data_IF_736922991734
#
_entry.id   IF_736922991734
#
_cell.length_a   1.000
_cell.length_b   1.000
_cell.length_c   1.000
_cell.angle_alpha   90.00
_cell.angle_beta   90.00
_cell.angle_gamma   90.00
#
_symmetry.space_group_name_H-M   'P 1'
#
loop_
_entity.id
_entity.type
_entity.pdbx_description
1 polymer ?
#
# COMPACT_ATOMS: atom_id res chain seq x y z
N UNK A 1 -0.89 43.49 10.46
CA UNK A 1 -2.53 43.13 9.26
C UNK A 1 -1.54 41.79 8.25
N UNK A 2 -0.84 42.49 7.09
CA UNK A 2 -0.07 41.32 6.54
C UNK A 2 0.25 40.24 6.69
N UNK A 3 0.68 39.69 7.90
CA UNK A 3 1.01 38.64 8.53
C UNK A 3 -0.28 37.70 8.65
N UNK A 4 -1.30 38.06 9.01
CA UNK A 4 -2.53 37.46 9.38
C UNK A 4 -3.28 36.72 7.64
N UNK A 5 -3.18 37.57 7.07
CA UNK A 5 -3.38 37.53 5.59
C UNK A 5 -2.82 36.42 4.98
N UNK A 6 -1.47 36.40 5.24
CA UNK A 6 -0.31 35.23 3.88
C UNK A 6 -1.01 34.33 4.75
N UNK A 7 -1.07 33.92 6.48
CA UNK A 7 -1.02 33.02 7.34
C UNK A 7 -2.16 32.37 6.66
N UNK A 8 -3.66 32.75 6.43
CA UNK A 8 -4.87 32.60 5.93
C UNK A 8 -4.97 31.88 4.85
N UNK A 9 -4.38 32.77 3.47
CA UNK A 9 -3.83 32.27 2.36
C UNK A 9 -2.98 30.87 2.33
N UNK A 10 -1.96 30.72 2.85
CA UNK A 10 -1.08 29.56 3.12
C UNK A 10 -1.96 28.19 3.75
N UNK A 11 -2.99 28.54 4.72
CA UNK A 11 -3.78 27.56 5.36
C UNK A 11 -4.38 27.17 4.14
N UNK A 12 -5.31 27.96 3.28
CA UNK A 12 -6.13 27.68 2.76
C UNK A 12 -5.68 26.90 1.58
N UNK A 13 -4.33 27.17 0.76
CA UNK A 13 -3.53 26.22 -0.19
C UNK A 13 -3.22 24.68 0.18
N UNK A 14 -3.21 25.14 1.17
CA UNK A 14 -3.11 23.67 2.29
C UNK A 14 -4.12 23.19 1.86
N UNK A 15 -5.08 23.31 2.54
CA UNK A 15 -6.62 22.86 3.09
C UNK A 15 -7.06 22.33 1.55
N UNK A 16 -6.45 23.20 0.50
CA UNK A 16 -7.07 22.56 -1.42
C UNK A 16 -6.29 21.39 -1.62
N UNK A 17 -5.12 21.47 -1.36
CA UNK A 17 -3.81 20.29 -1.64
C UNK A 17 -4.63 19.30 -1.11
N UNK A 18 -5.03 19.11 0.54
CA UNK A 18 -5.54 17.96 0.67
C UNK A 18 -7.03 17.49 0.47
N UNK A 19 -7.91 18.38 0.22
CA UNK A 19 -9.19 18.06 -0.47
C UNK A 19 -8.69 17.51 -1.93
N UNK A 20 -7.81 18.07 -2.95
CA UNK A 20 -8.09 17.81 -4.01
C UNK A 20 -7.34 16.13 -3.94
N UNK A 21 -6.02 15.83 -2.86
CA UNK A 21 -5.43 14.37 -2.79
C UNK A 21 -6.78 13.22 -2.12
N UNK A 22 -7.85 14.03 -1.48
CA UNK A 22 -8.68 13.04 -1.24
C UNK A 22 -9.47 13.15 -2.68
N UNK A 23 -10.21 13.53 -3.30
CA UNK A 23 -10.94 13.77 -4.02
C UNK A 23 -10.10 12.95 -5.56
N UNK A 24 -8.92 12.81 -5.13
CA UNK A 24 -8.77 11.72 -6.58
C UNK A 24 -9.20 10.88 -6.70
N UNK A 25 -9.59 9.91 -7.88
CA UNK A 25 -10.26 8.50 -7.70
C UNK A 25 -9.07 7.73 -7.74
N UNK A 26 -9.34 6.57 -6.98
CA UNK A 26 -8.63 5.39 -7.01
C UNK A 26 -8.66 4.39 -8.18
N UNK A 27 -8.08 4.18 -8.90
CA UNK A 27 -8.25 3.49 -10.19
C UNK A 27 -7.27 2.72 -10.03
N UNK A 28 -7.06 1.37 -9.80
CA UNK A 28 -6.46 0.43 -9.58
C UNK A 28 -5.79 -1.35 -10.00
N UNK A 29 -4.91 -1.63 -10.50
CA UNK A 29 -4.50 -2.67 -11.08
C UNK A 29 -3.93 -3.53 -10.03
N UNK A 30 -4.35 -5.15 -9.74
CA UNK A 30 -3.77 -5.99 -9.29
C UNK A 30 -1.86 -5.81 -9.54
N UNK A 31 -1.19 -5.60 -8.27
CA UNK A 31 0.30 -5.27 -8.70
C UNK A 31 1.21 -6.13 -8.57
N UNK A 32 0.73 -7.20 -9.00
CA UNK A 32 1.47 -8.45 -9.88
C UNK A 32 0.93 -8.65 -11.45
N UNK A 33 2.07 -8.56 -12.57
CA UNK A 33 1.60 -8.15 -13.75
C UNK A 33 0.96 -9.62 -13.86
N UNK A 34 0.07 -9.95 -14.90
CA UNK A 34 -0.73 -10.87 -14.89
C UNK A 34 -1.35 -12.13 -13.86
N UNK A 35 -1.43 -11.71 -12.58
CA UNK A 35 -2.27 -11.72 -11.48
C UNK A 35 -3.54 -11.65 -11.35
N UNK A 36 -4.19 -12.65 -10.72
CA UNK A 36 -5.96 -12.46 -10.62
C UNK A 36 -6.18 -12.60 -8.99
N UNK A 37 -7.14 -12.69 -8.81
CA UNK A 37 -7.78 -13.22 -7.88
C UNK A 37 -7.44 -14.28 -7.20
N UNK A 38 -7.29 -15.10 -7.90
CA UNK A 38 -7.22 -16.50 -7.38
C UNK A 38 -5.69 -16.23 -6.38
N UNK A 39 -4.76 -15.65 -6.97
CA UNK A 39 -3.43 -15.82 -6.65
C UNK A 39 -3.15 -15.11 -5.48
N UNK A 40 -4.13 -14.66 -4.45
CA UNK A 40 -3.94 -14.53 -2.79
C UNK A 40 -5.25 -14.98 -2.14
N UNK A 41 -4.77 -15.52 -1.09
CA UNK A 41 -6.35 -15.78 0.05
C UNK A 41 -6.98 -14.74 0.54
N UNK A 42 -8.30 -14.81 -0.28
CA UNK A 42 -9.27 -13.53 0.57
C UNK A 42 -9.59 -13.42 1.67
N UNK A 43 -9.69 -14.43 2.58
CA UNK A 43 -9.27 -14.26 4.16
C UNK A 43 -8.26 -13.89 4.95
N UNK A 44 -7.33 -13.60 4.11
CA UNK A 44 -5.92 -13.17 5.17
C UNK A 44 -5.98 -11.62 5.47
N UNK A 45 -6.63 -11.00 5.15
CA UNK A 45 -6.77 -9.29 5.39
C UNK A 45 -6.80 -9.44 7.07
N UNK A 46 -6.27 -9.13 8.24
CA UNK A 46 -6.24 -8.97 9.58
C UNK A 46 -6.50 -10.13 10.12
N UNK A 47 -6.11 -11.25 9.28
CA UNK A 47 -5.89 -12.74 9.84
C UNK A 47 -5.07 -12.68 10.82
N UNK A 48 -4.75 -13.64 11.89
CA UNK A 48 -4.35 -13.98 13.16
C UNK A 48 -4.22 -15.72 13.67
N UNK A 49 -3.07 -15.80 14.04
CA UNK A 49 -1.77 -15.44 14.01
C UNK A 49 -1.19 -14.70 12.86
N UNK A 50 0.16 -13.92 13.18
CA UNK A 50 0.28 -13.66 11.59
C UNK A 50 1.94 -13.46 11.88
N UNK A 51 2.80 -14.23 12.52
CA UNK A 51 4.13 -14.56 12.36
C UNK A 51 4.60 -13.06 13.60
N UNK A 52 5.43 -12.99 13.45
CA UNK A 52 6.35 -11.40 14.29
C UNK A 52 5.32 -10.59 14.51
N UNK A 53 4.44 -10.49 13.11
CA UNK A 53 3.56 -8.85 12.71
C UNK A 53 2.55 -9.13 13.71
N UNK A 54 2.01 -10.46 14.14
CA UNK A 54 0.64 -10.73 15.18
C UNK A 54 -0.35 -10.33 14.72
N UNK A 55 -0.53 -9.74 13.52
CA UNK A 55 -1.67 -9.76 12.48
C UNK A 55 -1.31 -9.33 10.84
N UNK A 56 -2.04 -10.04 9.72
CA UNK A 56 -1.36 -9.54 8.53
C UNK A 56 -2.12 -8.06 7.95
N UNK A 57 -1.36 -7.42 7.97
CA UNK A 57 -1.93 -5.99 7.57
C UNK A 57 -2.26 -5.57 5.80
N UNK A 58 -2.24 -6.89 5.17
CA UNK A 58 -2.14 -6.48 4.10
C UNK A 58 -2.64 -8.29 3.33
N UNK A 59 -2.29 -8.63 1.94
CA UNK A 59 -2.40 -9.51 1.28
C UNK A 59 -1.54 -9.93 1.05
N UNK A 60 -0.80 -11.47 0.48
CA UNK A 60 0.09 -11.97 -0.08
C UNK A 60 -0.55 -12.27 -1.66
N UNK A 61 0.57 -11.88 -2.93
CA UNK A 61 0.11 -12.31 -3.98
C UNK A 61 0.97 -13.33 -4.52
N UNK A 62 0.62 -14.68 -4.62
CA UNK A 62 1.68 -15.36 -5.25
C UNK A 62 2.38 -15.62 -6.28
N UNK A 63 3.05 -15.63 -6.68
CA UNK A 63 4.10 -15.71 -8.51
C UNK A 63 5.08 -16.12 -8.29
N UNK A 64 5.90 -16.58 -9.47
CA UNK A 64 7.18 -17.11 -9.73
C UNK A 64 7.97 -15.81 -9.17
N UNK A 65 8.97 -16.32 -8.43
CA UNK A 65 10.22 -14.84 -8.31
C UNK A 65 10.74 -14.51 -9.33
N UNK A 66 11.00 -13.28 -9.52
CA UNK A 66 11.22 -12.19 -10.55
C UNK A 66 10.09 -11.92 -11.31
N UNK A 67 8.64 -12.06 -11.30
CA UNK A 67 7.61 -11.88 -11.94
C UNK A 67 7.44 -10.09 -11.21
N UNK A 68 7.03 -9.50 -12.76
CA UNK A 68 7.11 -8.57 -12.73
C UNK A 68 5.89 -7.70 -11.25
N UNK A 69 6.56 -6.68 -10.37
CA UNK A 69 5.70 -6.12 -9.63
C UNK A 69 5.35 -4.31 -10.55
N UNK A 70 3.87 -4.25 -10.38
CA UNK A 70 3.77 -3.10 -11.29
C UNK A 70 3.20 -2.08 -10.17
N UNK A 71 3.00 -0.77 -10.06
CA UNK A 71 2.53 0.30 -9.70
C UNK A 71 0.96 0.24 -9.39
N UNK A 72 0.50 -0.04 -8.16
CA UNK A 72 -1.73 -0.69 -8.29
C UNK A 72 -1.99 0.52 -8.70
N UNK A 73 -1.73 1.84 -8.83
CA UNK A 73 -2.21 2.89 -8.91
C UNK A 73 -0.70 4.33 -8.88
N UNK A 74 -1.26 5.36 -9.86
CA UNK A 74 -0.43 6.60 -9.84
C UNK A 74 0.15 7.28 -8.93
N UNK A 75 1.48 7.39 -8.36
CA UNK A 75 1.52 7.86 -7.18
C UNK A 75 3.05 8.48 -7.12
N UNK A 76 3.73 9.04 -6.32
CA UNK A 76 4.83 9.27 -6.02
C UNK A 76 5.62 8.47 -4.91
N UNK A 77 6.76 7.41 -5.41
CA UNK A 77 7.67 7.05 -4.53
C UNK A 77 8.00 7.75 -3.09
N UNK A 78 7.57 7.35 -2.34
CA UNK A 78 7.42 7.63 -1.07
C UNK A 78 9.09 7.29 0.12
N UNK A 79 9.13 6.16 -0.46
CA UNK A 79 10.41 4.97 -0.15
C UNK A 79 11.05 4.08 -1.42
N UNK A 80 11.80 3.48 -1.09
CA UNK A 80 12.27 2.69 -1.79
C UNK A 80 13.75 1.84 -1.04
N UNK A 81 13.47 1.29 -0.16
CA UNK A 81 15.16 0.14 0.73
C UNK A 81 14.71 -0.48 1.06
N UNK A 82 15.70 -1.06 1.94
CA UNK A 82 15.36 -2.94 2.48
C UNK A 82 15.15 -2.35 4.08
N UNK A 83 14.16 -2.45 4.75
CA UNK A 83 13.52 -2.95 6.00
C UNK A 83 13.80 -4.71 6.33
N UNK A 84 14.27 -4.35 7.60
CA UNK A 84 14.42 -5.63 8.47
C UNK A 84 13.68 -6.86 7.95
N UNK A 85 12.54 -6.82 8.35
CA UNK A 85 11.10 -7.45 8.10
C UNK A 85 10.61 -7.48 6.76
N UNK A 86 10.17 -6.30 6.47
CA UNK A 86 9.78 -5.96 4.88
C UNK A 86 10.76 -6.67 4.02
N UNK A 87 12.04 -6.72 3.88
CA UNK A 87 13.07 -6.99 3.01
C UNK A 87 13.20 -5.83 2.05
N UNK A 88 13.08 -6.08 0.67
CA UNK A 88 13.05 -4.79 -0.10
C UNK A 88 12.06 -4.23 -0.38
N UNK A 89 11.60 -2.79 0.07
CA UNK A 89 10.57 -2.44 -0.09
C UNK A 89 10.26 -1.12 -0.79
N UNK A 90 9.12 -0.90 -1.43
CA UNK A 90 8.87 0.15 -2.45
C UNK A 90 7.61 0.66 -1.57
N UNK A 91 7.49 1.75 -1.20
CA UNK A 91 6.17 2.69 -0.95
C UNK A 91 6.01 3.75 -1.86
N UNK A 92 4.50 3.61 -2.55
CA UNK A 92 3.87 4.80 -2.98
C UNK A 92 2.82 5.49 -2.63
N UNK A 93 2.89 6.84 -2.37
CA UNK A 93 2.10 7.36 -2.36
C UNK A 93 0.81 7.94 -3.38
N UNK A 94 -0.27 7.41 -3.42
CA UNK A 94 -1.58 7.83 -4.48
C UNK A 94 -2.43 8.52 -4.33
N UNK A 95 -3.81 8.16 -5.25
CA UNK A 95 -4.77 8.95 -4.59
C UNK A 95 -5.72 9.04 -3.94
N UNK A 96 -6.01 9.41 -2.40
CA UNK A 96 -6.86 9.72 -1.46
C UNK A 96 -5.79 9.59 -0.45
N UNK A 97 -4.42 10.23 -0.65
CA UNK A 97 -3.38 10.20 0.13
C UNK A 97 -3.07 8.91 1.04
N UNK A 98 -3.53 7.51 -0.03
CA UNK A 98 -2.98 6.67 0.21
C UNK A 98 -1.84 5.75 -0.13
N UNK A 99 -1.14 5.53 0.95
CA UNK A 99 0.47 4.39 0.63
C UNK A 99 -0.06 3.52 0.01
N UNK A 100 0.66 2.80 -0.64
CA UNK A 100 0.67 1.48 -1.29
C UNK A 100 1.96 0.94 -1.10
N UNK A 101 2.16 -0.18 -0.40
CA UNK A 101 3.38 -0.47 0.46
C UNK A 101 3.30 -2.18 -0.34
N UNK A 102 4.79 -2.15 -0.98
CA UNK A 102 5.17 -3.09 -1.32
C UNK A 102 6.09 -4.07 -1.08
N UNK A 103 5.97 -5.22 -0.16
CA UNK A 103 7.45 -5.87 0.29
C UNK A 103 7.76 -7.30 -0.09
N UNK A 104 8.87 -7.62 -0.02
CA UNK A 104 9.33 -9.48 -0.25
C UNK A 104 10.39 -9.67 -1.30
N UNK A 105 10.17 -7.63 -1.84
CA UNK A 105 11.05 -7.49 -3.49
C UNK A 105 12.12 -8.44 -3.85
N UNK A 106 12.58 -8.72 -4.92
CA UNK A 106 13.55 -9.20 -5.29
C UNK A 106 14.50 -8.19 -5.69
N UNK A 107 13.92 -7.26 -6.17
CA UNK A 107 14.99 -6.38 -7.18
C UNK A 107 13.60 -4.48 -6.95
N UNK A 108 14.11 -3.45 -6.51
CA UNK A 108 13.36 -2.72 -6.73
C UNK A 108 13.74 -1.78 -8.07
N UNK A 109 13.37 -1.30 -8.90
CA UNK A 109 13.45 -0.81 -10.07
C UNK A 109 12.97 0.74 -10.29
N UNK A 110 12.60 1.44 -8.85
CA UNK A 110 12.65 2.95 -8.79
C UNK A 110 12.97 3.39 -7.17
N UNK A 111 13.38 4.85 -7.05
CA UNK A 111 14.02 5.41 -6.38
C UNK A 111 13.01 6.36 -5.34
N UNK A 112 12.97 6.49 -4.32
CA UNK A 112 12.40 7.58 -3.89
C UNK A 112 12.48 9.62 -4.40
N UNK A 113 11.14 9.74 -4.48
CA UNK A 113 10.79 10.62 -5.06
C UNK A 113 10.48 10.67 -6.56
N UNK A 114 10.97 9.55 -7.18
CA UNK A 114 9.97 9.30 -8.62
C UNK A 114 8.59 8.89 -8.37
N UNK A 115 7.87 9.99 -9.59
CA UNK A 115 6.32 9.57 -9.84
C UNK A 115 6.47 8.62 -10.89
N UNK A 116 5.40 7.55 -10.88
CA UNK A 116 5.30 6.34 -11.65
C UNK A 116 3.45 6.37 -11.52
N UNK A 117 3.20 5.61 -13.04
CA UNK A 117 1.70 5.76 -13.81
C UNK A 117 1.17 4.37 -13.17
N UNK A 118 0.11 4.39 -12.96
CA UNK A 118 -0.47 3.10 -12.55
C UNK A 118 -0.06 1.97 -13.91
N UNK A 119 0.41 0.94 -13.43
CA UNK A 119 0.97 -0.05 -14.14
C UNK A 119 2.03 -0.17 -14.77
N UNK A 120 3.22 0.92 -14.13
CA UNK A 120 4.70 1.16 -14.65
C UNK A 120 5.06 -0.04 -13.30
N UNK A 121 5.68 -0.65 -14.14
CA UNK A 121 7.11 -1.73 -13.45
C UNK A 121 7.75 -1.11 -12.13
N UNK A 122 7.63 -1.33 -11.16
CA UNK A 122 8.32 -0.94 -9.79
C UNK A 122 9.37 -1.40 -8.95
N UNK A 123 9.20 -3.04 -9.21
CA UNK A 123 10.17 -3.93 -8.98
C UNK A 123 9.65 -5.85 -9.41
N UNK A 124 10.62 -6.49 -8.16
CA UNK A 124 10.37 -7.90 -9.27
C UNK A 124 9.88 -8.93 -7.68
N UNK A 125 8.97 -9.87 -8.32
CA UNK A 125 8.55 -10.80 -7.04
C UNK A 125 9.22 -11.33 -6.47
N UNK A 126 9.33 -11.48 -5.29
CA UNK A 126 10.74 -12.18 -4.34
C UNK A 126 10.55 -12.72 -3.29
N UNK A 127 11.27 -13.19 -2.12
CA UNK A 127 11.33 -14.05 -0.88
C UNK A 127 12.32 -13.07 0.27
N UNK A 128 12.65 -11.90 -0.09
CA UNK A 128 13.30 -10.74 1.01
C UNK A 128 12.77 -10.67 2.55
N UNK A 129 13.49 -10.08 3.52
CA UNK A 129 13.23 -10.04 4.58
C UNK A 129 12.58 -11.37 5.75
N UNK A 130 11.69 -11.17 6.22
CA UNK A 130 10.70 -11.98 6.91
C UNK A 130 10.21 -13.24 6.72
N UNK A 131 10.09 -13.30 4.91
CA UNK A 131 9.44 -14.27 3.84
C UNK A 131 10.48 -15.35 3.15
N UNK A 132 12.39 -15.17 3.71
CA UNK A 132 13.12 -16.13 3.13
C UNK A 132 12.15 -17.36 3.82
N UNK A 133 12.41 -18.17 2.91
CA UNK A 133 12.09 -19.93 3.17
C UNK A 133 11.07 -19.84 2.95
N UNK A 134 10.02 -18.90 2.13
CA UNK A 134 8.24 -19.06 2.20
C UNK A 134 8.23 -19.56 0.33
N UNK A 135 7.34 -19.88 -0.12
CA UNK A 135 6.63 -19.54 -1.54
C UNK A 135 6.94 -18.11 -1.45
N UNK A 136 7.26 -17.39 -3.11
CA UNK A 136 7.57 -16.04 -3.51
C UNK A 136 6.31 -15.39 -3.23
N UNK A 137 6.44 -14.43 -3.26
CA UNK A 137 4.75 -13.74 -2.82
C UNK A 137 5.24 -12.22 -2.73
N UNK A 138 4.21 -11.38 -3.36
CA UNK A 138 4.00 -9.95 -2.84
C UNK A 138 3.60 -9.80 -1.59
N UNK A 139 4.50 -9.06 -0.64
CA UNK A 139 3.27 -8.37 0.54
C UNK A 139 2.77 -7.53 0.13
N UNK A 140 1.94 -7.26 -0.14
CA UNK A 140 0.72 -5.40 -0.65
C UNK A 140 -0.13 -5.04 0.43
N UNK A 141 0.11 -3.44 1.21
CA UNK A 141 -0.76 -3.10 1.92
C UNK A 141 -1.79 -2.06 1.05
N UNK A 142 -2.91 -1.37 1.71
CA UNK A 142 -3.12 -0.04 1.87
C UNK A 142 -3.26 0.69 3.00
N UNK A 143 -2.05 2.00 3.33
CA UNK A 143 -2.31 2.63 4.47
C UNK A 143 -2.68 3.97 4.07
N UNK A 144 -3.53 4.57 5.41
CA UNK A 144 -4.08 5.81 5.13
C UNK A 144 -3.98 6.56 5.84
N UNK A 145 -3.93 7.88 5.54
CA UNK A 145 -3.38 8.61 6.75
C UNK A 145 -4.27 9.41 7.73
N UNK A 146 -5.49 9.22 7.17
CA UNK A 146 -6.54 9.80 7.87
C UNK A 146 -6.98 8.50 8.65
N UNK A 147 -7.30 8.30 9.90
CA UNK A 147 -7.38 7.08 10.17
C UNK A 147 -9.06 6.75 10.00
N UNK A 148 -9.51 5.49 9.74
CA UNK A 148 -11.10 5.63 9.69
C UNK A 148 -11.37 4.96 11.28
N UNK A 149 -12.28 5.77 11.67
CA UNK A 149 -12.39 5.46 13.00
C UNK A 149 -13.73 4.97 13.54
N UNK A 150 -13.94 4.50 12.56
CA UNK A 150 -15.66 3.92 12.63
C UNK A 150 -14.96 2.04 12.43
N UNK A 151 -13.73 1.83 12.14
CA UNK A 151 -13.14 0.72 11.96
C UNK A 151 -12.22 -0.08 13.56
N UNK A 152 -11.91 1.02 14.48
CA UNK A 152 -11.60 0.95 15.87
C UNK A 152 -12.17 -0.25 15.96
N UNK A 153 -11.46 -1.60 16.55
CA UNK A 153 -12.19 -2.61 17.66
C UNK A 153 -11.63 -2.64 19.15
N UNK A 154 -11.82 -3.06 20.19
CA UNK A 154 -11.26 -2.90 21.59
C UNK A 154 -10.72 -4.66 20.90
N UNK A 155 -9.44 -4.79 20.57
CA UNK A 155 -8.39 -5.98 20.34
C UNK A 155 -7.35 -5.36 20.30
N UNK A 156 -6.83 -6.73 20.04
CA UNK A 156 -4.94 -6.75 20.39
C UNK A 156 -5.13 -6.08 18.63
N UNK A 157 -4.19 -5.09 18.67
CA UNK A 157 -3.84 -4.07 17.23
C UNK A 157 -5.28 -3.21 16.78
N UNK A 158 -6.38 -3.38 17.76
CA UNK A 158 -7.45 -2.75 16.57
C UNK A 158 -7.54 -1.12 16.52
N UNK A 159 -6.17 -0.93 17.07
CA UNK A 159 -6.03 0.94 16.81
C UNK A 159 -5.88 0.98 15.34
N UNK A 160 -4.30 -0.08 15.21
CA UNK A 160 -4.03 -0.21 13.45
C UNK A 160 -5.02 -0.33 12.59
N UNK A 161 -6.23 -1.32 13.16
CA UNK A 161 -7.29 -1.32 11.85
C UNK A 161 -7.60 0.17 11.08
N UNK A 162 -7.65 1.11 12.26
CA UNK A 162 -8.18 2.24 11.65
C UNK A 162 -7.29 2.89 10.09
N UNK A 163 -6.31 2.40 9.84
CA UNK A 163 -5.38 3.34 9.07
C UNK A 163 -5.13 2.00 7.73
N UNK A 164 -5.54 0.97 8.10
CA UNK A 164 -5.17 0.01 6.90
C UNK A 164 -6.00 -0.34 6.57
N UNK A 165 -6.49 -0.54 4.88
CA UNK A 165 -7.50 -1.09 3.98
C UNK A 165 -7.62 -2.61 3.34
N UNK A 166 -8.20 -3.24 3.46
CA UNK A 166 -8.43 -4.39 2.84
C UNK A 166 -8.39 -4.52 0.94
N UNK A 167 -6.83 -4.97 0.97
CA UNK A 167 -6.42 -4.51 -0.48
C UNK A 167 -7.26 -5.44 -1.33
N UNK A 168 -7.15 -6.94 -0.85
CA UNK A 168 -7.49 -7.79 -1.81
C UNK A 168 -9.38 -7.45 -2.17
N UNK A 169 -10.44 -7.04 -1.14
CA UNK A 169 -11.48 -6.04 -1.26
C UNK A 169 -11.48 -4.64 -2.18
N UNK A 170 -10.38 -4.05 -2.46
CA UNK A 170 -10.22 -3.23 -3.26
C UNK A 170 -9.29 -3.37 -4.59
N UNK A 171 -8.94 -4.55 -4.97
CA UNK A 171 -8.80 -4.70 -6.39
C UNK A 171 -9.80 -4.88 -6.85
N UNK A 172 -10.42 -6.11 -6.17
CA UNK A 172 -11.98 -7.05 -6.73
C UNK A 172 -12.78 -6.04 -7.41
N UNK A 173 -13.27 -5.00 -6.32
CA UNK A 173 -14.15 -4.26 -6.52
C UNK A 173 -15.10 -4.57 -5.40
N UNK A 174 -15.73 -3.73 -4.49
CA UNK A 174 -16.79 -4.72 -3.68
C UNK A 174 -17.86 -5.45 -3.87
N UNK A 175 -18.38 -5.42 -5.75
CA UNK A 175 -19.31 -6.26 -5.86
C UNK A 175 -18.96 -7.70 -5.97
N UNK A 176 -18.16 -8.32 -5.31
CA UNK A 176 -17.79 -9.65 -5.45
C UNK A 176 -17.45 -10.69 -3.89
N UNK A 177 -18.46 -10.05 -3.12
CA UNK A 177 -18.88 -10.75 -1.84
C UNK A 177 -20.03 -11.30 -1.82
#
# INVERSE_FOLDING_TARGET
MKWKRFAMVMAGLALTVIICGLLVPENMVIPVKGATSADWNVKTFWFRPWGKSGVHRGIDIFAREGTSVIAACSGVVVFSDTLRDGGNVVAVLGPKWRVHYYAHLRSMKVAGGQFVSRGREIGTVGSTGNAVGKPPHLHYSIITQIPYVWRYKMERFGFDRMFYLDPGKRLIGEKRS
#
